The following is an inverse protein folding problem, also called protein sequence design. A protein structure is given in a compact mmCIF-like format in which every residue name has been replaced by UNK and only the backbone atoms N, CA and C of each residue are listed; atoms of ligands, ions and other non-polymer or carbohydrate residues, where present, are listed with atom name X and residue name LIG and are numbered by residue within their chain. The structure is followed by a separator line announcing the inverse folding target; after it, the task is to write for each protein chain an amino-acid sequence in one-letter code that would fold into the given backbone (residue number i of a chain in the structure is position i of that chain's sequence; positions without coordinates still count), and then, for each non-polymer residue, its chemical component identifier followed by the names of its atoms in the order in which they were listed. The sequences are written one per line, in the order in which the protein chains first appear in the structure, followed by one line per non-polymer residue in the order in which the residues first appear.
data_IF_417369158124
#
_entry.id   IF_417369158124
#
_cell.length_a   1.000
_cell.length_b   1.000
_cell.length_c   1.000
_cell.angle_alpha   90.00
_cell.angle_beta   90.00
_cell.angle_gamma   90.00
#
_symmetry.space_group_name_H-M   'P 1'
#
loop_
_entity.id
_entity.type
_entity.pdbx_description
1 polymer ?
#
# COMPACT_ATOMS: atom_id res chain seq x y z
N UNK A 1 8.42 -0.76 17.90
CA UNK A 1 7.52 0.82 17.80
C UNK A 1 6.84 0.37 18.91
N UNK A 2 6.94 1.51 20.08
CA UNK A 2 5.77 0.90 21.49
C UNK A 2 4.50 1.49 21.40
N UNK A 3 3.91 2.35 20.64
CA UNK A 3 2.84 3.09 20.57
C UNK A 3 2.61 3.43 19.34
N UNK A 4 1.18 3.82 19.28
CA UNK A 4 0.54 4.05 17.98
C UNK A 4 1.28 5.66 17.68
N UNK A 5 1.76 6.35 18.88
CA UNK A 5 1.83 7.85 18.81
C UNK A 5 2.81 7.88 18.17
N UNK A 6 4.39 7.49 18.65
CA UNK A 6 5.23 6.47 17.44
C UNK A 6 5.01 6.62 16.03
N UNK A 7 4.49 5.54 15.76
CA UNK A 7 4.22 5.26 14.78
C UNK A 7 3.74 6.92 13.61
N UNK A 8 2.69 7.57 14.57
CA UNK A 8 1.98 8.88 13.81
C UNK A 8 3.21 9.56 13.44
N UNK A 9 4.18 9.78 14.70
CA UNK A 9 5.70 10.93 14.35
C UNK A 9 6.22 10.26 13.49
N UNK A 10 6.30 9.69 13.46
CA UNK A 10 7.51 8.99 12.43
C UNK A 10 7.07 9.06 10.71
N UNK A 11 5.53 8.72 10.89
CA UNK A 11 5.18 9.12 9.33
C UNK A 11 5.13 10.32 9.03
N UNK A 12 4.60 11.18 9.93
CA UNK A 12 5.08 12.52 9.45
C UNK A 12 5.69 13.74 9.50
N UNK A 13 6.90 13.05 10.20
CA UNK A 13 8.14 13.80 9.97
C UNK A 13 9.41 12.60 8.52
N UNK A 14 9.12 11.80 8.83
CA UNK A 14 9.69 11.57 7.49
C UNK A 14 8.83 10.82 6.12
N UNK A 15 8.04 10.24 6.61
CA UNK A 15 7.52 9.81 4.98
C UNK A 15 6.00 10.67 4.59
N UNK A 16 5.86 11.59 5.22
CA UNK A 16 4.58 12.30 4.88
C UNK A 16 5.10 13.80 4.00
N UNK A 17 5.82 13.67 4.46
CA UNK A 17 6.89 15.10 3.66
C UNK A 17 7.63 14.38 2.22
N UNK A 18 7.59 13.13 2.20
CA UNK A 18 8.24 12.84 0.73
C UNK A 18 6.17 12.76 -0.20
N UNK A 19 5.35 13.03 0.68
CA UNK A 19 3.76 12.83 -0.09
C UNK A 19 3.51 11.78 0.66
N UNK A 20 3.93 10.34 1.44
CA UNK A 20 3.31 9.77 1.72
C UNK A 20 1.85 9.77 2.20
N UNK A 21 0.74 8.92 1.76
CA UNK A 21 -0.22 9.01 2.44
C UNK A 21 -0.40 7.12 3.56
N UNK A 22 -1.52 7.94 4.60
CA UNK A 22 -2.06 6.63 4.71
C UNK A 22 -3.68 6.46 4.19
N UNK A 23 -4.21 5.36 4.65
CA UNK A 23 -5.26 4.69 4.77
C UNK A 23 -5.86 3.25 5.41
N UNK A 24 -6.40 3.34 6.22
CA UNK A 24 -7.01 2.23 6.86
C UNK A 24 -8.71 1.71 7.27
N UNK A 25 -8.62 0.19 7.62
CA UNK A 25 -9.72 0.03 8.31
C UNK A 25 -9.47 -0.55 9.25
N UNK A 26 -10.81 -0.22 9.73
CA UNK A 26 -11.19 -0.27 11.55
C UNK A 26 -12.36 -1.36 11.60
N UNK A 27 -12.49 -2.23 12.43
CA UNK A 27 -13.49 -2.65 13.30
C UNK A 27 -15.14 -2.13 13.42
N UNK A 28 -15.90 -2.50 12.80
CA UNK A 28 -17.25 -1.59 13.78
C UNK A 28 -16.92 -1.31 15.06
N UNK A 29 -16.97 0.22 15.88
CA UNK A 29 -16.95 0.26 17.41
C UNK A 29 -16.04 0.27 18.09
N UNK A 30 -14.70 0.07 17.25
CA UNK A 30 -13.42 0.14 17.67
C UNK A 30 -12.63 1.07 17.26
N UNK A 31 -11.29 1.79 18.11
CA UNK A 31 -10.15 2.47 17.52
C UNK A 31 -9.24 1.67 16.80
N UNK A 32 -9.24 0.63 16.64
CA UNK A 32 -7.87 -0.39 16.05
C UNK A 32 -8.44 -0.63 14.56
N UNK A 33 -6.95 -0.37 13.74
CA UNK A 33 -7.02 -0.55 12.41
C UNK A 33 -6.56 -1.89 12.50
N UNK A 34 -7.25 -2.56 11.16
CA UNK A 34 -7.09 -4.02 10.93
C UNK A 34 -6.64 -4.11 9.90
N UNK A 35 -6.58 -3.36 8.81
CA UNK A 35 -5.88 -2.86 7.90
C UNK A 35 -5.38 -1.93 7.36
N UNK A 36 -3.87 -1.39 6.93
CA UNK A 36 -3.23 -0.62 6.49
C UNK A 36 -2.88 -0.21 5.25
N UNK A 37 -2.87 0.72 4.58
CA UNK A 37 -1.92 0.76 3.23
C UNK A 37 -1.36 2.14 3.45
N UNK A 38 -0.30 1.99 2.81
CA UNK A 38 0.40 3.33 2.76
C UNK A 38 1.12 3.48 1.36
N UNK A 39 0.98 4.94 0.74
CA UNK A 39 0.82 4.93 -0.61
C UNK A 39 1.02 6.37 -0.73
N UNK A 40 2.02 6.54 -2.45
CA UNK A 40 2.32 8.10 -3.03
C UNK A 40 1.93 8.31 -4.23
N UNK A 41 1.44 9.38 -4.78
CA UNK A 41 1.29 9.46 -5.87
C UNK A 41 2.59 9.79 -6.59
N UNK A 42 3.16 9.72 -7.67
CA UNK A 42 4.18 9.35 -8.32
C UNK A 42 4.14 9.64 -9.81
N UNK A 43 5.22 10.32 -10.65
CA UNK A 43 5.31 10.69 -12.09
C UNK A 43 6.49 9.86 -13.05
N UNK A 44 6.38 9.26 -13.57
CA UNK A 44 7.54 8.83 -14.64
C UNK A 44 6.80 8.97 -16.24
N UNK A 45 8.08 9.16 -16.99
CA UNK A 45 8.08 9.40 -18.31
C UNK A 45 7.25 7.91 -19.30
N UNK A 46 7.57 6.77 -18.49
CA UNK A 46 7.06 5.46 -19.43
C UNK A 46 5.51 5.17 -18.41
N UNK A 47 5.48 5.71 -17.36
CA UNK A 47 3.63 5.42 -16.55
C UNK A 47 3.00 6.71 -16.38
N UNK A 48 3.52 8.05 -16.56
CA UNK A 48 2.59 9.07 -16.66
C UNK A 48 2.33 9.37 -15.00
N UNK A 49 1.24 9.58 -14.63
CA UNK A 49 0.88 9.78 -12.57
C UNK A 49 0.31 8.55 -12.59
N UNK A 50 0.71 8.30 -11.54
CA UNK A 50 0.19 6.34 -11.22
C UNK A 50 0.47 6.50 -9.29
N UNK A 51 -0.35 5.54 -9.08
CA UNK A 51 -0.11 5.03 -7.27
C UNK A 51 0.62 4.30 -7.36
N UNK A 52 1.69 4.44 -6.47
CA UNK A 52 2.15 3.62 -5.71
C UNK A 52 2.05 3.37 -4.53
N UNK A 53 2.05 2.09 -4.02
CA UNK A 53 1.53 1.57 -2.95
C UNK A 53 2.75 0.89 -2.04
N UNK A 54 3.24 1.69 -1.11
CA UNK A 54 4.30 1.49 -0.45
C UNK A 54 4.34 0.05 0.64
N UNK A 55 3.10 0.23 1.30
CA UNK A 55 2.94 -0.54 1.98
C UNK A 55 1.08 -1.36 2.32
N UNK A 56 0.86 -2.20 2.70
CA UNK A 56 -0.43 -2.89 2.25
C UNK A 56 0.10 -4.39 3.43
N UNK A 57 -0.68 -3.93 4.59
CA UNK A 57 -0.49 -4.68 5.62
C UNK A 57 -1.82 -5.24 6.70
N UNK A 58 -2.73 -5.87 6.79
CA UNK A 58 -3.47 -6.38 7.44
C UNK A 58 -3.25 -7.43 8.87
N UNK A 59 -3.67 -7.18 9.69
CA UNK A 59 -3.43 -7.62 11.64
C UNK A 59 -3.68 -9.32 11.26
N UNK A 60 -2.51 -9.95 11.38
CA UNK A 60 -2.60 -12.18 11.46
C UNK A 60 -4.06 -12.16 11.86
N UNK A 61 -4.56 -11.68 12.61
CA UNK A 61 -6.18 -12.23 13.09
C UNK A 61 -7.47 -11.36 12.18
N UNK A 62 -6.66 -11.30 11.02
CA UNK A 62 -7.74 -10.59 10.86
C UNK A 62 -7.68 -10.76 9.30
N UNK A 63 -6.73 -11.60 8.39
CA UNK A 63 -6.58 -12.10 7.46
C UNK A 63 -7.53 -12.90 7.04
N UNK A 64 -7.79 -12.94 5.42
CA UNK A 64 -8.96 -13.35 4.75
C UNK A 64 -10.09 -13.59 5.18
N UNK A 65 -10.44 -11.92 5.71
CA UNK A 65 -11.72 -11.46 6.29
C UNK A 65 -12.18 -10.34 5.38
N UNK A 66 -11.68 -9.93 3.96
CA UNK A 66 -11.78 -9.05 3.04
C UNK A 66 -11.72 -8.14 3.38
N UNK A 67 -10.23 -7.33 4.36
CA UNK A 67 -9.99 -5.61 4.41
C UNK A 67 -9.51 -5.95 3.78
N UNK A 68 -8.22 -6.09 3.35
CA UNK A 68 -7.11 -6.12 2.55
C UNK A 68 -7.97 -5.97 0.74
N UNK A 69 -9.17 -6.42 0.55
CA UNK A 69 -9.71 -6.03 -0.66
C UNK A 69 -10.92 -5.03 -0.53
N UNK A 70 -10.93 -4.42 0.48
CA UNK A 70 -11.65 -3.12 1.06
C UNK A 70 -10.57 -2.02 0.40
N UNK A 71 -9.62 -2.09 0.90
CA UNK A 71 -8.68 -1.21 0.98
C UNK A 71 -7.91 -1.01 -0.35
N UNK A 72 -7.81 -2.44 -1.30
CA UNK A 72 -7.44 -2.23 -2.66
C UNK A 72 -8.62 -1.59 -3.65
N UNK A 73 -9.66 -1.91 -3.11
CA UNK A 73 -10.96 -1.12 -4.26
C UNK A 73 -10.60 0.46 -3.79
N UNK A 74 -10.33 0.66 -2.23
CA UNK A 74 -10.34 2.00 -2.43
C UNK A 74 -9.22 2.85 -2.78
N UNK A 75 -8.06 2.39 -2.68
CA UNK A 75 -7.09 2.72 -3.82
C UNK A 75 -6.96 2.76 -5.25
N UNK A 76 -7.80 1.40 -5.69
CA UNK A 76 -8.23 2.07 -7.09
C UNK A 76 -9.15 3.34 -7.68
N UNK A 77 -10.02 3.32 -6.55
CA UNK A 77 -11.28 4.43 -6.94
C UNK A 77 -10.17 5.76 -6.65
N UNK A 78 -9.47 5.99 -5.12
CA UNK A 78 -8.40 7.14 -5.46
C UNK A 78 -7.57 7.41 -6.66
N UNK A 79 -6.89 6.39 -6.84
CA UNK A 79 -6.27 6.67 -8.42
C UNK A 79 -6.95 6.71 -9.35
N UNK A 80 -8.22 6.28 -9.59
CA UNK A 80 -9.30 7.01 -10.55
C UNK A 80 -9.53 8.61 -10.20
N UNK A 81 -9.82 8.88 -9.40
CA UNK A 81 -10.43 10.11 -8.73
C UNK A 81 -8.89 11.20 -8.92
N UNK A 82 -7.55 10.86 -8.74
CA UNK A 82 -6.57 11.87 -8.78
C UNK A 82 -5.79 11.91 -10.26
N UNK A 83 -6.79 11.09 -11.01
CA UNK A 83 -6.13 10.87 -12.62
C UNK A 83 -4.65 10.00 -12.46
N UNK A 84 -4.85 8.99 -11.94
CA UNK A 84 -3.57 8.20 -12.34
C UNK A 84 -4.06 6.90 -13.33
N UNK A 85 -3.33 6.90 -14.04
CA UNK A 85 -3.23 5.37 -15.57
C UNK A 85 -3.25 4.70 -14.73
N UNK A 86 -2.30 4.11 -13.64
CA UNK A 86 -1.82 2.70 -13.40
C UNK A 86 -1.62 2.65 -11.79
N UNK A 87 -1.71 1.75 -11.28
CA UNK A 87 -1.27 1.50 -9.97
C UNK A 87 -0.56 0.29 -9.90
N UNK A 88 0.89 0.40 -9.03
CA UNK A 88 2.13 0.30 -8.98
C UNK A 88 2.19 -0.46 -7.58
N UNK A 89 3.13 -1.68 -7.24
CA UNK A 89 3.48 -1.67 -6.29
C UNK A 89 5.07 -2.71 -6.68
N UNK A 90 5.57 -3.28 -5.31
CA UNK A 90 6.75 -4.14 -5.23
C UNK A 90 6.17 -5.67 -4.55
N UNK A 91 6.58 -6.48 -4.81
CA UNK A 91 6.08 -7.54 -3.33
C UNK A 91 7.62 -8.41 -3.87
N UNK A 92 7.68 -8.97 -2.72
CA UNK A 92 9.24 -9.70 -2.60
C UNK A 92 8.90 -11.33 -3.22
N UNK A 93 9.87 -11.83 -4.09
CA UNK A 93 9.37 -13.09 -4.74
C UNK A 93 9.35 -14.42 -3.79
N UNK A 94 9.30 -14.32 -2.80
CA UNK A 94 9.31 -15.05 -1.66
C UNK A 94 7.52 -15.07 -1.26
N UNK A 95 6.70 -13.86 -1.27
CA UNK A 95 5.71 -13.45 -0.77
C UNK A 95 4.56 -14.44 -1.09
N UNK A 96 4.50 -15.80 -1.35
CA UNK A 96 3.25 -16.12 -2.19
C UNK A 96 1.70 -15.48 -2.33
N UNK A 97 1.47 -15.42 -1.10
CA UNK A 97 0.27 -15.22 -1.00
C UNK A 97 -0.33 -14.09 -1.19
N UNK A 98 0.63 -12.82 -1.12
CA UNK A 98 0.63 -11.73 -1.52
C UNK A 98 0.06 -11.75 -2.94
N UNK A 99 1.01 -12.19 -3.62
CA UNK A 99 1.56 -12.29 -4.96
C UNK A 99 -0.11 -13.17 -5.68
N UNK A 100 -0.38 -13.93 -4.70
CA UNK A 100 -1.84 -14.58 -5.41
C UNK A 100 -2.76 -13.57 -4.87
N UNK A 101 -3.09 -13.08 -4.06
CA UNK A 101 -3.84 -11.64 -3.95
C UNK A 101 -3.65 -10.65 -5.17
N UNK A 102 -2.84 -10.07 -5.22
CA UNK A 102 -2.29 -8.80 -6.40
C UNK A 102 -2.88 -9.53 -7.80
N UNK A 103 -2.29 -10.62 -7.89
CA UNK A 103 -3.02 -11.02 -9.34
C UNK A 103 -4.41 -11.75 -8.94
N UNK A 104 -4.75 -12.23 -8.33
CA UNK A 104 -7.02 -12.10 -8.39
C UNK A 104 -6.90 -10.92 -8.19
N UNK A 105 -6.81 -9.66 -8.04
CA UNK A 105 -7.03 -8.38 -8.30
C UNK A 105 -7.31 -7.51 -9.85
N UNK A 106 -6.51 -8.56 -10.34
CA UNK A 106 -6.04 -8.17 -11.83
C UNK A 106 -4.74 -7.41 -12.23
N UNK A 107 -3.84 -7.53 -11.03
CA UNK A 107 -2.19 -7.17 -11.27
C UNK A 107 -1.69 -8.32 -12.14
N UNK A 108 -0.37 -7.47 -12.91
CA UNK A 108 0.03 -8.53 -13.66
C UNK A 108 1.87 -8.34 -13.25
N UNK A 109 2.64 -9.28 -13.44
CA UNK A 109 4.00 -9.10 -12.83
C UNK A 109 4.53 -8.62 -14.33
N UNK A 110 4.76 -7.81 -13.90
CA UNK A 110 5.55 -7.03 -15.22
C UNK A 110 7.06 -6.83 -15.66
N UNK A 111 7.58 -6.60 -14.08
CA UNK A 111 8.61 -6.32 -14.07
C UNK A 111 9.54 -7.43 -12.85
N UNK A 112 11.12 -7.22 -12.89
CA UNK A 112 11.78 -7.12 -11.88
C UNK A 112 12.64 -6.04 -11.12
N UNK A 113 12.61 -6.20 -9.61
CA UNK A 113 13.20 -5.05 -8.86
C UNK A 113 14.64 -5.35 -8.58
N UNK A 114 15.36 -4.43 -8.94
CA UNK A 114 17.45 -4.63 -8.68
C UNK A 114 17.18 -3.69 -7.64
N UNK A 115 18.05 -4.06 -7.05
CA UNK A 115 18.52 -3.16 -5.47
C UNK A 115 19.89 -3.11 -5.33
N UNK A 116 21.19 -2.34 -4.56
CA UNK A 116 22.46 -2.44 -4.80
C UNK A 116 22.47 -1.43 -3.24
N UNK A 117 23.37 -1.71 -2.72
CA UNK A 117 23.46 -0.42 -1.30
C UNK A 117 24.67 0.25 -1.70
N UNK A 118 24.44 1.52 -1.58
CA UNK A 118 25.34 2.65 -1.73
C UNK A 118 26.16 3.38 -0.49
N UNK A 119 27.41 2.98 -0.38
CA UNK A 119 28.39 2.78 0.79
C UNK A 119 28.68 4.76 0.43
#
# INVERSE_FOLDING_TARGET
MSSVESFTQWVNQQQRSEGYRLVATFLPGTPDAVAVAGFRILHQLSKGRFLYVDDLVTLPQHRSSGYADLIFAWLLEEARRLGCAQLHLDSGHQRYDAHRFYLKHGMIMNAHHFSMVVD
#
